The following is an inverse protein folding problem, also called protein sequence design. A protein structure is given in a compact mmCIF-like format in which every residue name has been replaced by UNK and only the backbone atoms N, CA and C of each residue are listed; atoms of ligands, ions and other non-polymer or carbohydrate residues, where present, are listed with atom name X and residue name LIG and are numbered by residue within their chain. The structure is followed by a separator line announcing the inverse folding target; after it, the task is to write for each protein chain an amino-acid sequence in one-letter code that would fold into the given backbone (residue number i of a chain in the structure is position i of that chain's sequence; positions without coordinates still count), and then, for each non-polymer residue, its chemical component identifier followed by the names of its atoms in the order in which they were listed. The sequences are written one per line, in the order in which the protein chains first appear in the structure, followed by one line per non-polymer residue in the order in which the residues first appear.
data_IF_663093466393
#
_entry.id   IF_663093466393
#
_cell.length_a   1.000
_cell.length_b   1.000
_cell.length_c   1.000
_cell.angle_alpha   90.00
_cell.angle_beta   90.00
_cell.angle_gamma   90.00
#
_symmetry.space_group_name_H-M   'P 1'
#
loop_
_entity.id
_entity.type
_entity.pdbx_description
1 polymer ?
#
# COMPACT_ATOMS: atom_id res chain seq x y z
N UNK A 1 -15.13 -25.84 19.67
CA UNK A 1 -14.78 -25.09 18.52
C UNK A 1 -13.28 -25.26 18.42
N UNK A 2 -13.09 -25.61 17.71
CA UNK A 2 -11.62 -25.66 17.11
C UNK A 2 -11.03 -24.32 17.42
N UNK A 3 -10.17 -23.72 18.28
CA UNK A 3 -9.75 -22.83 18.08
C UNK A 3 -7.77 -22.64 17.26
N UNK A 4 -8.33 -22.03 15.84
CA UNK A 4 -6.93 -22.35 15.18
C UNK A 4 -5.79 -21.59 15.81
N UNK A 5 -4.65 -22.15 15.68
CA UNK A 5 -3.58 -21.67 16.40
C UNK A 5 -3.21 -20.60 14.94
N UNK A 6 -2.31 -20.15 15.33
CA UNK A 6 -1.33 -19.32 14.47
C UNK A 6 -0.57 -20.06 13.32
N UNK A 7 -0.46 -21.34 13.59
CA UNK A 7 0.13 -22.29 13.09
C UNK A 7 -0.39 -22.94 11.78
N UNK A 8 -1.85 -22.86 11.88
CA UNK A 8 -2.83 -23.30 11.38
C UNK A 8 -3.59 -22.74 10.29
N UNK A 9 -3.34 -21.32 10.03
CA UNK A 9 -4.18 -20.08 10.00
C UNK A 9 -2.91 -19.76 9.07
N UNK A 10 -1.62 -19.89 9.23
CA UNK A 10 -0.52 -19.85 8.27
C UNK A 10 -0.50 -21.15 7.27
N UNK A 11 -0.38 -22.66 7.73
CA UNK A 11 -1.04 -23.63 6.65
C UNK A 11 -1.79 -23.91 5.56
N UNK A 12 -2.95 -23.22 5.78
CA UNK A 12 -4.07 -22.94 4.94
C UNK A 12 -3.54 -21.67 4.04
N UNK A 13 -2.78 -20.67 4.33
CA UNK A 13 -2.26 -19.82 3.65
C UNK A 13 -1.31 -19.91 2.66
N UNK A 14 -1.00 -21.42 2.58
CA UNK A 14 -0.09 -21.67 1.76
C UNK A 14 1.84 -21.35 2.04
N UNK A 15 1.49 -20.81 3.17
CA UNK A 15 3.25 -19.87 3.74
C UNK A 15 3.41 -20.71 4.99
N UNK A 16 4.96 -21.62 4.41
CA UNK A 16 5.51 -22.49 5.20
C UNK A 16 5.28 -21.56 6.69
N UNK A 17 5.06 -22.48 7.69
CA UNK A 17 5.30 -22.04 9.26
C UNK A 17 6.07 -21.57 9.80
N UNK A 18 7.74 -21.51 9.34
CA UNK A 18 8.55 -21.17 9.46
C UNK A 18 9.09 -20.12 9.09
N UNK A 19 8.36 -19.41 8.12
CA UNK A 19 8.71 -18.23 7.75
C UNK A 19 7.71 -16.79 8.44
N UNK A 20 7.19 -17.00 9.33
CA UNK A 20 5.88 -16.47 10.01
C UNK A 20 6.55 -15.10 11.29
N UNK A 21 7.69 -15.71 12.13
CA UNK A 21 8.66 -15.57 13.09
C UNK A 21 8.90 -14.66 13.18
N UNK A 22 9.57 -13.73 12.02
CA UNK A 22 10.36 -12.80 11.23
C UNK A 22 9.60 -11.42 10.15
N UNK A 23 8.32 -12.14 9.76
CA UNK A 23 7.42 -11.44 8.76
C UNK A 23 6.95 -10.11 9.66
N UNK A 24 7.04 -8.64 9.54
CA UNK A 24 6.79 -7.52 10.05
C UNK A 24 5.10 -8.08 9.36
N UNK A 25 4.28 -7.15 10.07
CA UNK A 25 2.73 -7.28 10.23
C UNK A 25 2.69 -7.06 8.88
N UNK A 26 3.39 -5.86 8.34
CA UNK A 26 3.45 -4.86 6.83
C UNK A 26 3.97 -5.97 6.20
N UNK A 27 4.77 -7.05 6.38
CA UNK A 27 5.04 -7.97 5.03
C UNK A 27 3.76 -9.07 4.82
N UNK A 28 3.33 -8.82 5.66
CA UNK A 28 1.96 -10.08 5.77
C UNK A 28 0.51 -9.24 4.88
N UNK A 29 0.28 -7.96 5.24
CA UNK A 29 -0.63 -7.12 4.80
C UNK A 29 -0.25 -7.10 2.92
N UNK A 30 1.16 -7.51 2.76
CA UNK A 30 1.56 -6.78 1.26
C UNK A 30 2.39 -8.41 1.13
N UNK A 31 2.09 -9.43 1.23
CA UNK A 31 2.99 -10.67 0.67
C UNK A 31 1.65 -11.54 -0.18
N UNK A 32 1.38 -11.43 -1.86
CA UNK A 32 0.77 -12.28 -2.04
C UNK A 32 1.17 -14.08 -2.23
N UNK A 33 0.88 -14.79 -2.47
CA UNK A 33 1.08 -15.83 -2.54
C UNK A 33 1.87 -16.12 -3.68
N UNK A 34 3.13 -16.58 -4.14
CA UNK A 34 2.94 -16.30 -5.76
C UNK A 34 3.39 -17.38 -6.08
N UNK A 35 1.39 -17.21 -6.82
CA UNK A 35 0.99 -18.03 -8.35
C UNK A 35 2.12 -17.96 -9.35
N UNK A 36 2.48 -19.20 -9.85
CA UNK A 36 3.93 -19.53 -10.88
C UNK A 36 3.93 -18.23 -11.74
N UNK A 37 4.75 -17.77 -11.82
CA UNK A 37 5.69 -16.74 -13.06
C UNK A 37 5.16 -17.03 -13.83
N UNK A 38 4.53 -15.99 -14.93
CA UNK A 38 4.62 -15.77 -16.38
C UNK A 38 5.89 -14.79 -16.32
N UNK A 39 6.05 -14.66 -17.39
CA UNK A 39 7.07 -13.51 -17.58
C UNK A 39 6.92 -12.21 -17.39
N UNK A 40 8.30 -11.93 -17.41
CA UNK A 40 8.12 -10.04 -16.70
C UNK A 40 6.96 -9.39 -17.95
N UNK A 41 6.42 -9.49 -18.63
CA UNK A 41 5.51 -9.20 -19.66
C UNK A 41 4.14 -8.39 -18.98
N UNK A 42 3.62 -9.58 -18.05
CA UNK A 42 2.58 -8.69 -17.60
C UNK A 42 2.35 -8.36 -15.82
N UNK A 43 3.49 -7.69 -15.69
CA UNK A 43 3.82 -6.71 -14.06
C UNK A 43 2.40 -5.66 -13.85
N UNK A 44 2.17 -5.12 -14.79
CA UNK A 44 0.73 -3.99 -14.84
C UNK A 44 -0.01 -4.02 -16.20
N UNK A 45 -0.87 -3.41 -15.43
CA UNK A 45 -2.43 -3.56 -16.83
C UNK A 45 -2.48 -2.48 -16.55
N UNK A 46 -2.16 -1.53 -17.73
CA UNK A 46 -2.58 -0.30 -17.84
C UNK A 46 -4.23 0.35 -18.02
N UNK A 47 -4.78 0.53 -17.39
CA UNK A 47 -6.50 0.11 -17.35
C UNK A 47 -6.80 2.02 -17.17
N UNK A 48 -7.74 2.79 -18.89
CA UNK A 48 -8.54 3.66 -18.54
C UNK A 48 -9.38 3.83 -17.91
N UNK A 49 -9.51 4.96 -16.89
CA UNK A 49 -10.19 4.97 -15.75
C UNK A 49 -11.26 6.14 -16.43
N UNK A 50 -10.39 7.51 -16.88
CA UNK A 50 -11.38 8.47 -17.65
C UNK A 50 -10.49 9.02 -18.74
N UNK A 51 -10.92 10.22 -19.47
CA UNK A 51 -10.42 10.78 -20.40
C UNK A 51 -9.04 11.18 -19.84
N UNK A 52 -7.61 10.60 -20.64
CA UNK A 52 -6.61 10.62 -19.98
C UNK A 52 -6.29 10.85 -18.60
N UNK A 53 -6.51 9.39 -18.29
CA UNK A 53 -6.56 8.98 -16.98
C UNK A 53 -6.72 7.51 -16.53
N UNK A 54 -5.08 6.61 -16.33
CA UNK A 54 -5.01 5.85 -16.09
C UNK A 54 -4.88 4.91 -14.64
N UNK A 55 -4.81 3.92 -14.97
CA UNK A 55 -4.54 3.35 -13.24
C UNK A 55 -3.46 2.03 -14.36
N UNK A 56 -2.19 1.65 -13.71
CA UNK A 56 -1.59 0.79 -13.61
C UNK A 56 -2.03 0.03 -12.28
N UNK A 57 -2.60 -1.46 -12.78
CA UNK A 57 -3.06 -2.12 -11.39
C UNK A 57 -1.62 -3.24 -11.78
N UNK A 58 -1.16 -3.01 -9.89
CA UNK A 58 -0.05 -3.99 -9.81
C UNK A 58 -0.77 -5.59 -10.17
N UNK A 59 0.27 -6.82 -11.34
CA UNK A 59 -0.30 -8.07 -10.94
C UNK A 59 -0.21 -8.71 -9.87
N UNK A 60 -1.03 -9.55 -9.30
CA UNK A 60 -0.62 -9.83 -8.20
C UNK A 60 0.21 -11.01 -7.93
N UNK A 61 1.08 -11.65 -9.15
CA UNK A 61 2.09 -11.97 -9.29
C UNK A 61 3.14 -11.65 -8.52
N UNK A 62 3.52 -10.52 -8.17
CA UNK A 62 4.82 -9.34 -7.58
C UNK A 62 4.31 -9.52 -5.79
N UNK A 63 5.21 -9.63 -4.99
CA UNK A 63 5.35 -9.32 -4.18
C UNK A 63 5.17 -7.49 -4.04
N UNK A 64 3.76 -7.05 -3.47
CA UNK A 64 4.34 -5.40 -3.17
C UNK A 64 4.86 -4.67 -4.40
N UNK A 65 3.39 -4.39 -4.96
CA UNK A 65 3.60 -3.38 -5.93
C UNK A 65 2.59 -2.56 -5.91
N UNK A 66 2.60 -1.32 -5.74
CA UNK A 66 1.36 -0.13 -5.41
C UNK A 66 1.01 -0.13 -7.03
N UNK A 67 -0.43 0.65 -6.51
CA UNK A 67 -0.97 0.77 -8.06
C UNK A 67 -0.35 2.21 -8.47
N UNK A 68 0.20 2.22 -10.06
CA UNK A 68 0.46 3.65 -10.08
C UNK A 68 -0.91 4.44 -10.85
N UNK A 69 -1.09 5.88 -10.56
CA UNK A 69 -1.93 6.26 -11.49
C UNK A 69 -0.97 7.33 -12.61
N UNK A 70 -1.57 7.15 -13.92
CA UNK A 70 -1.10 8.18 -14.78
C UNK A 70 -2.27 8.78 -15.65
N UNK A 71 -1.68 10.38 -15.50
CA UNK A 71 -2.59 11.36 -15.77
C UNK A 71 -2.06 12.34 -16.91
N UNK A 72 -2.36 11.86 -17.83
CA UNK A 72 -2.01 12.93 -19.16
C UNK A 72 -2.33 14.63 -19.24
N UNK A 73 -1.28 15.20 -19.37
CA UNK A 73 -1.63 16.50 -19.47
C UNK A 73 -1.07 16.86 -21.25
N UNK A 74 -1.46 18.17 -21.94
CA UNK A 74 -0.95 19.24 -23.10
C UNK A 74 0.54 19.05 -23.09
N UNK A 75 1.26 18.92 -21.90
CA UNK A 75 2.91 19.25 -21.52
C UNK A 75 3.49 17.99 -21.47
N UNK A 76 2.87 17.27 -20.65
CA UNK A 76 3.38 15.75 -20.46
C UNK A 76 2.81 14.80 -19.71
N UNK A 77 3.38 14.03 -18.66
CA UNK A 77 2.62 12.72 -17.48
C UNK A 77 2.99 12.87 -16.51
N UNK A 78 1.71 13.04 -15.43
CA UNK A 78 2.27 12.73 -14.49
C UNK A 78 1.73 11.16 -13.60
N UNK A 79 2.65 11.22 -12.74
CA UNK A 79 2.68 9.76 -12.07
C UNK A 79 1.78 10.10 -10.92
N UNK A 80 1.41 9.45 -10.51
CA UNK A 80 1.06 8.90 -8.76
C UNK A 80 1.36 7.83 -7.86
N UNK A 81 2.22 7.89 -7.15
CA UNK A 81 3.20 6.89 -7.18
C UNK A 81 4.06 6.00 -7.62
N UNK A 82 5.40 5.96 -7.40
CA UNK A 82 5.83 4.90 -8.29
C UNK A 82 6.67 3.94 -7.89
N UNK A 83 5.82 3.02 -7.59
CA UNK A 83 5.95 1.68 -6.65
C UNK A 83 7.46 1.50 -5.82
N UNK A 84 7.49 0.22 -5.91
CA UNK A 84 8.38 -0.52 -4.64
C UNK A 84 10.03 -0.77 -5.02
N UNK A 85 10.06 -0.58 -6.17
CA UNK A 85 11.45 -1.29 -6.56
C UNK A 85 11.06 -0.33 -8.21
N UNK A 86 13.06 -0.49 -8.55
CA UNK A 86 13.10 0.31 -9.65
C UNK A 86 12.59 -0.63 -10.77
N UNK A 87 12.59 -2.14 -10.93
CA UNK A 87 11.92 -2.65 -12.36
C UNK A 87 10.19 -2.54 -12.50
N UNK A 88 10.07 -2.24 -10.76
CA UNK A 88 8.35 -2.08 -10.81
C UNK A 88 8.12 -0.69 -11.81
N UNK A 89 8.70 0.34 -11.73
CA UNK A 89 8.90 1.77 -12.08
C UNK A 89 9.32 1.49 -13.69
N UNK A 90 10.34 0.77 -13.69
CA UNK A 90 10.31 0.66 -15.15
C UNK A 90 9.49 0.03 -15.91
N UNK A 91 8.37 -0.99 -15.85
CA UNK A 91 7.84 -1.93 -16.45
C UNK A 91 6.60 -1.22 -16.40
N UNK A 92 5.48 -0.18 -15.47
CA UNK A 92 4.85 1.24 -16.12
C UNK A 92 4.97 2.38 -16.84
N UNK A 93 6.80 2.28 -16.74
CA UNK A 93 7.66 3.58 -17.50
C UNK A 93 7.30 3.04 -18.70
N UNK A 94 6.80 1.56 -19.08
CA UNK A 94 7.51 1.31 -20.62
C UNK A 94 5.94 1.24 -20.91
N UNK A 95 5.02 0.75 -20.15
CA UNK A 95 3.32 1.02 -20.71
C UNK A 95 3.14 2.36 -20.98
N UNK A 96 3.42 3.59 -20.03
CA UNK A 96 3.20 5.04 -20.84
C UNK A 96 3.73 5.27 -22.14
N UNK A 97 5.04 5.00 -21.84
CA UNK A 97 5.20 4.78 -23.30
C UNK A 97 4.80 4.39 -24.59
N UNK A 98 3.51 3.55 -24.58
CA UNK A 98 3.16 2.61 -25.62
C UNK A 98 1.62 3.76 -25.64
N UNK A 99 0.94 4.44 -24.86
CA UNK A 99 0.17 4.99 -24.81
C UNK A 99 0.65 6.65 -24.91
N UNK A 100 1.76 6.99 -25.44
CA UNK A 100 2.19 8.56 -25.13
C UNK A 100 3.67 8.24 -25.55
N UNK A 101 4.35 9.89 -26.55
CA UNK A 101 5.97 10.30 -26.55
C UNK A 101 5.58 11.41 -25.13
N UNK A 102 4.80 11.63 -24.69
CA UNK A 102 4.95 12.95 -23.90
C UNK A 102 6.04 12.57 -23.34
N UNK A 103 7.32 13.54 -22.10
CA UNK A 103 7.62 13.17 -20.89
C UNK A 103 7.27 13.34 -19.51
N UNK A 104 7.40 12.28 -18.64
CA UNK A 104 6.94 12.63 -17.54
C UNK A 104 7.54 13.51 -16.67
N UNK A 105 6.55 14.76 -16.61
CA UNK A 105 7.20 16.19 -15.64
C UNK A 105 7.11 15.85 -14.52
N UNK A 106 6.39 15.25 -13.81
CA UNK A 106 6.19 15.32 -12.37
C UNK A 106 5.32 13.73 -11.84
N UNK A 107 6.01 13.57 -10.68
CA UNK A 107 5.77 12.71 -9.78
C UNK A 107 4.83 13.09 -8.85
N UNK A 108 3.67 12.97 -8.18
CA UNK A 108 3.09 12.59 -6.91
C UNK A 108 3.47 11.62 -5.86
N UNK A 109 4.28 11.62 -5.04
CA UNK A 109 3.58 10.90 -3.75
C UNK A 109 2.49 10.54 -3.18
N UNK A 110 1.73 9.95 -2.91
CA UNK A 110 0.61 9.87 -1.82
C UNK A 110 1.13 9.94 -0.20
N UNK A 111 2.05 8.87 -0.14
CA UNK A 111 2.77 9.00 1.58
C UNK A 111 4.21 8.13 1.30
N UNK A 112 4.36 8.05 2.47
CA UNK A 112 6.30 8.15 2.83
C UNK A 112 6.07 6.28 3.03
N UNK A 113 5.24 5.80 2.72
CA UNK A 113 5.54 4.03 2.73
C UNK A 113 6.27 3.52 1.26
N UNK A 114 7.42 2.59 1.54
CA UNK A 114 8.37 2.05 0.62
C UNK A 114 7.71 2.16 -0.79
N UNK A 115 7.10 0.83 -0.83
CA UNK A 115 6.35 0.99 -2.00
C UNK A 115 5.15 1.96 -3.28
N UNK A 116 4.95 3.35 -2.18
CA UNK A 116 5.05 3.97 -3.17
C UNK A 116 5.87 5.37 -3.64
N UNK A 117 7.12 5.49 -3.54
CA UNK A 117 8.32 6.29 -4.38
C UNK A 117 9.42 5.52 -4.30
N UNK A 118 9.79 4.36 -4.07
CA UNK A 118 10.97 3.84 -4.48
C UNK A 118 11.59 3.71 -5.67
N UNK A 119 10.46 4.18 -6.79
CA UNK A 119 10.59 4.26 -8.31
C UNK A 119 11.05 5.35 -8.37
N UNK A 120 10.94 6.42 -7.91
CA UNK A 120 11.16 7.95 -8.34
C UNK A 120 12.33 8.30 -8.86
N UNK A 121 13.72 7.19 -8.29
CA UNK A 121 14.87 7.49 -8.98
C UNK A 121 15.09 6.86 -10.52
N UNK A 122 14.38 6.40 -11.22
CA UNK A 122 13.82 5.53 -12.44
C UNK A 122 13.43 6.72 -13.06
N UNK A 123 12.33 7.58 -12.81
CA UNK A 123 11.59 8.43 -13.19
C UNK A 123 12.52 9.60 -12.94
N UNK A 124 13.58 9.78 -12.44
CA UNK A 124 14.40 11.25 -12.37
C UNK A 124 15.12 11.31 -13.40
N UNK A 125 16.14 9.76 -13.56
CA UNK A 125 16.96 9.71 -14.64
C UNK A 125 16.34 9.33 -15.90
N UNK A 126 15.03 9.09 -16.38
CA UNK A 126 14.96 9.43 -17.33
C UNK A 126 14.19 10.59 -18.07
N UNK A 127 14.08 11.62 -17.51
CA UNK A 127 13.20 12.64 -17.39
C UNK A 127 14.07 14.30 -16.83
N UNK A 128 14.90 14.63 -17.26
CA UNK A 128 15.55 15.96 -17.02
C UNK A 128 13.95 16.71 -16.52
N UNK A 129 14.82 17.63 -15.21
CA UNK A 129 13.69 18.57 -14.52
C UNK A 129 12.07 18.33 -13.90
N UNK A 130 12.16 16.80 -14.25
CA UNK A 130 11.18 15.96 -12.89
C UNK A 130 11.07 16.56 -11.41
N UNK A 131 9.82 16.97 -11.67
CA UNK A 131 8.99 17.17 -10.32
C UNK A 131 8.75 16.48 -9.72
N UNK A 132 8.93 16.20 -8.65
CA UNK A 132 7.95 14.86 -7.45
C UNK A 132 8.01 15.69 -6.01
N UNK A 133 6.61 15.91 -5.96
CA UNK A 133 5.80 16.54 -4.68
C UNK A 133 4.97 15.50 -4.40
N UNK A 134 5.13 16.12 -2.53
CA UNK A 134 4.74 15.36 -1.52
C UNK A 134 4.25 16.40 -0.51
N UNK A 135 3.40 15.71 0.74
CA UNK A 135 4.12 16.64 1.96
C UNK A 135 4.81 17.10 2.36
N UNK A 136 4.45 17.54 3.03
CA UNK A 136 6.42 18.12 3.62
C UNK A 136 6.14 16.87 4.67
N UNK A 137 4.99 16.54 5.34
CA UNK A 137 5.21 15.74 6.57
C UNK A 137 5.80 13.78 5.87
N UNK A 138 5.01 13.81 4.61
CA UNK A 138 5.89 12.83 3.79
C UNK A 138 7.26 12.76 3.74
N UNK A 139 7.54 13.97 2.86
CA UNK A 139 9.20 14.00 2.97
C UNK A 139 9.76 13.85 4.21
N UNK A 140 9.72 14.48 5.36
CA UNK A 140 10.47 14.28 6.09
C UNK A 140 10.23 12.92 6.70
N UNK A 141 9.26 12.36 6.77
CA UNK A 141 9.11 11.11 7.28
C UNK A 141 10.14 9.91 6.16
N UNK A 142 10.77 10.36 4.71
CA UNK A 142 11.41 9.34 4.35
C UNK A 142 12.50 9.31 5.15
N UNK A 143 13.20 10.28 5.40
CA UNK A 143 13.99 10.58 6.27
C UNK A 143 14.61 10.49 7.20
N UNK A 144 13.68 10.50 8.51
CA UNK A 144 13.59 10.67 10.03
C UNK A 144 14.03 8.83 10.10
N UNK A 145 14.91 8.93 11.26
CA UNK A 145 14.94 7.50 12.05
C UNK A 145 14.22 6.31 12.31
N UNK A 146 12.80 7.32 13.12
CA UNK A 146 11.97 6.49 13.45
C UNK A 146 10.24 6.51 12.65
N UNK A 147 10.75 7.27 11.65
CA UNK A 147 9.34 7.25 10.52
C UNK A 147 9.08 5.54 10.15
N UNK A 148 8.67 4.74 10.67
CA UNK A 148 8.50 3.46 10.54
C UNK A 148 8.14 2.64 9.40
N UNK A 149 8.32 2.42 8.29
CA UNK A 149 7.95 1.32 7.38
C UNK A 149 8.34 1.63 6.22
N UNK A 150 8.79 3.00 5.96
CA UNK A 150 8.78 3.33 4.37
C UNK A 150 9.72 4.74 3.93
N UNK A 151 10.64 4.82 4.89
CA UNK A 151 11.73 5.97 4.59
C UNK A 151 13.07 5.17 4.32
N UNK A 152 14.12 5.72 4.10
CA UNK A 152 15.11 5.53 4.32
C UNK A 152 15.55 3.97 5.35
N UNK A 153 15.18 4.31 6.62
CA UNK A 153 15.84 3.41 7.49
C UNK A 153 14.93 2.44 7.03
N UNK A 154 14.26 2.21 6.64
CA UNK A 154 13.40 0.70 6.23
C UNK A 154 14.17 0.10 5.24
N UNK A 155 14.74 0.95 4.29
CA UNK A 155 15.38 0.54 3.01
C UNK A 155 16.98 0.01 3.56
N UNK A 156 17.54 0.84 4.48
CA UNK A 156 18.79 -0.15 5.89
C UNK A 156 18.34 -1.50 5.90
N UNK A 157 16.94 -1.38 7.20
CA UNK A 157 16.57 -2.65 7.41
C UNK A 157 16.77 -3.65 6.53
N UNK A 158 16.00 -3.40 5.34
CA UNK A 158 15.66 -4.41 4.37
C UNK A 158 17.29 -5.07 4.01
N UNK A 159 18.06 -3.61 3.47
CA UNK A 159 19.09 -4.28 2.96
C UNK A 159 20.29 -5.09 4.49
N UNK A 160 20.30 -4.81 5.82
CA UNK A 160 20.53 -5.97 6.68
C UNK A 160 19.73 -7.13 6.81
N UNK A 161 18.54 -7.38 6.82
CA UNK A 161 17.50 -8.71 7.24
C UNK A 161 17.71 -9.40 5.69
N UNK A 162 17.46 -9.14 4.60
CA UNK A 162 17.51 -9.79 3.21
C UNK A 162 18.40 -11.02 3.30
N UNK A 163 19.64 -10.90 3.57
CA UNK A 163 20.29 -11.56 3.11
C UNK A 163 20.09 -12.82 3.99
N UNK A 164 19.84 -12.67 5.45
CA UNK A 164 19.43 -13.69 6.11
C UNK A 164 17.88 -14.23 5.81
N UNK A 165 17.21 -13.74 5.43
CA UNK A 165 15.64 -14.20 5.11
C UNK A 165 15.82 -15.16 3.71
N UNK A 166 16.94 -14.98 2.43
CA UNK A 166 17.25 -15.48 1.51
C UNK A 166 17.75 -16.57 1.73
N UNK A 167 18.80 -16.57 2.78
CA UNK A 167 19.09 -17.66 3.47
C UNK A 167 18.17 -18.87 4.04
N UNK A 168 17.66 -18.40 4.69
CA UNK A 168 16.05 -19.28 5.33
C UNK A 168 15.13 -19.78 4.23
N UNK A 169 15.25 -18.93 3.48
CA UNK A 169 14.17 -19.42 2.28
C UNK A 169 14.99 -20.59 1.52
N UNK A 170 16.14 -20.72 1.15
CA UNK A 170 17.21 -21.89 0.95
C UNK A 170 17.00 -22.77 1.53
N UNK A 171 16.72 -22.68 2.69
CA UNK A 171 16.83 -24.18 3.98
C UNK A 171 15.55 -24.69 3.96
N UNK A 172 14.74 -23.32 3.62
CA UNK A 172 12.97 -24.36 3.56
C UNK A 172 12.98 -25.21 2.00
N UNK A 173 13.29 -24.41 1.18
CA UNK A 173 13.30 -25.42 0.05
C UNK A 173 13.76 -26.49 0.24
N UNK A 174 15.06 -26.47 0.46
CA UNK A 174 15.91 -28.02 0.80
C UNK A 174 15.07 -29.03 1.66
N UNK A 175 14.05 -28.51 2.24
CA UNK A 175 13.38 -29.28 3.41
C UNK A 175 11.84 -30.15 2.67
N UNK A 176 11.59 -29.06 2.09
CA UNK A 176 10.02 -28.73 1.63
C UNK A 176 10.15 -30.18 0.20
N UNK A 177 8.84 -30.71 0.91
CA UNK A 177 8.71 -32.29 0.47
C UNK A 177 7.55 -32.38 -0.91
N UNK A 178 6.55 -31.21 0.21
CA UNK A 178 5.13 -30.70 -0.64
C UNK A 178 5.83 -29.71 -2.25
N UNK A 179 5.71 -29.88 -3.69
CA UNK A 179 6.13 -29.51 -4.83
C UNK A 179 5.28 -28.45 -5.02
N UNK A 180 4.23 -27.76 -4.24
CA UNK A 180 3.26 -26.77 -4.80
C UNK A 180 4.17 -25.08 -3.90
N UNK A 181 4.05 -26.15 -2.37
CA UNK A 181 4.89 -25.46 -1.59
C UNK A 181 6.73 -24.87 -1.93
N UNK A 182 6.67 -25.91 -2.16
CA UNK A 182 8.12 -25.43 -2.77
C UNK A 182 8.92 -24.55 -3.91
N UNK A 183 7.58 -25.02 -4.75
CA UNK A 183 7.68 -23.79 -5.90
C UNK A 183 7.20 -22.63 -5.56
N UNK A 184 6.24 -22.64 -4.84
CA UNK A 184 6.30 -21.10 -3.67
C UNK A 184 7.34 -20.43 -3.00
N UNK A 185 8.08 -21.10 -2.36
CA UNK A 185 9.62 -21.09 -2.21
C UNK A 185 10.69 -20.61 -3.01
N UNK A 186 10.56 -21.54 -3.78
CA UNK A 186 11.19 -20.30 -4.87
C UNK A 186 11.05 -19.72 -5.38
N UNK A 187 9.81 -19.49 -5.61
CA UNK A 187 9.47 -18.04 -6.30
C UNK A 187 9.79 -16.84 -5.44
N UNK A 188 9.29 -17.35 -3.85
CA UNK A 188 9.82 -16.35 -3.00
C UNK A 188 11.29 -16.04 -2.92
N UNK A 189 12.24 -16.67 -3.28
CA UNK A 189 13.67 -16.42 -2.86
C UNK A 189 14.08 -15.99 -4.45
N UNK A 190 13.59 -16.08 -5.39
CA UNK A 190 13.91 -15.35 -6.61
C UNK A 190 13.53 -14.07 -6.76
N UNK A 191 12.35 -13.37 -6.03
CA UNK A 191 12.01 -12.11 -5.79
C UNK A 191 12.90 -11.67 -4.41
N UNK A 192 13.01 -12.17 -3.52
CA UNK A 192 13.89 -11.93 -2.61
C UNK A 192 15.35 -11.18 -3.32
N UNK A 193 16.47 -12.09 -3.64
CA UNK A 193 17.54 -12.19 -4.11
C UNK A 193 17.28 -10.92 -5.38
N UNK A 194 16.32 -10.93 -6.23
CA UNK A 194 16.14 -9.44 -7.13
C UNK A 194 16.15 -8.60 -6.72
N UNK A 195 15.11 -8.11 -5.75
CA UNK A 195 14.77 -7.01 -4.58
C UNK A 195 16.09 -6.70 -3.63
N UNK A 196 16.56 -7.51 -3.53
CA UNK A 196 17.81 -7.35 -2.38
C UNK A 196 19.41 -6.60 -3.66
N UNK A 197 19.47 -6.89 -4.94
CA UNK A 197 20.21 -6.41 -5.69
C UNK A 197 19.61 -5.48 -6.38
N UNK A 198 18.39 -5.16 -6.62
CA UNK A 198 17.99 -3.45 -6.32
C UNK A 198 17.68 -2.44 -5.59
N UNK A 199 17.84 -3.22 -4.55
CA UNK A 199 18.22 -2.35 -3.12
C UNK A 199 19.65 -1.73 -2.83
N UNK A 200 20.37 -2.94 -3.15
CA UNK A 200 22.49 -2.04 -3.24
C UNK A 200 22.04 -1.14 -4.56
N UNK A 201 21.84 -0.97 -5.40
CA UNK A 201 22.04 -0.13 -6.43
C UNK A 201 20.91 1.27 -6.20
N UNK A 202 20.20 1.22 -5.66
CA UNK A 202 19.13 2.09 -5.07
C UNK A 202 19.48 3.63 -4.53
N UNK A 203 19.30 4.42 -5.33
CA UNK A 203 19.74 5.69 -5.35
C UNK A 203 18.12 6.86 -5.05
N UNK A 204 17.96 6.85 -3.92
CA UNK A 204 16.70 7.62 -3.80
C UNK A 204 16.63 9.35 -4.01
N UNK A 205 15.72 9.41 -4.81
CA UNK A 205 15.22 10.35 -5.07
C UNK A 205 13.64 11.61 -4.12
N UNK A 206 14.29 12.29 -3.34
CA UNK A 206 13.14 12.59 -2.93
C UNK A 206 12.32 13.89 -3.25
N UNK A 207 11.42 14.73 -2.96
CA UNK A 207 10.79 15.10 -3.19
C UNK A 207 11.40 16.83 -3.47
N UNK A 208 10.95 17.25 -4.41
CA UNK A 208 11.57 18.89 -4.86
C UNK A 208 11.19 19.78 -5.00
N UNK A 209 9.16 19.27 -4.40
CA UNK A 209 8.35 20.39 -3.62
C UNK A 209 7.28 19.73 -3.13
N UNK A 210 7.04 20.48 -1.86
CA UNK A 210 6.05 19.85 -1.11
C UNK A 210 4.97 20.97 -0.78
N UNK A 211 3.95 20.53 -0.85
CA UNK A 211 2.78 20.72 -0.34
C UNK A 211 1.85 20.83 1.32
N UNK A 212 1.77 21.76 2.24
CA UNK A 212 1.35 21.85 3.54
C UNK A 212 -0.48 22.14 3.59
N UNK A 213 -0.97 22.30 2.79
CA UNK A 213 -2.38 22.68 2.66
C UNK A 213 -2.69 22.22 0.81
N UNK A 214 -4.00 22.16 1.18
CA UNK A 214 -4.74 21.83 -0.57
C UNK A 214 -3.97 22.78 -1.43
N UNK A 215 -3.88 22.41 -2.47
CA UNK A 215 -2.87 23.49 -3.65
C UNK A 215 -3.80 23.04 -5.30
N UNK A 216 -3.79 23.43 -6.00
CA UNK A 216 -4.22 23.29 -7.44
C UNK A 216 -3.13 23.23 -8.09
N UNK A 217 -2.27 22.57 -8.73
CA UNK A 217 -1.55 21.99 -10.22
C UNK A 217 -2.55 22.48 -11.46
N UNK A 218 -2.07 23.87 -12.26
CA UNK A 218 -3.34 23.95 -13.39
C UNK A 218 -2.38 23.59 -14.84
N UNK A 219 -2.23 22.46 -15.09
CA UNK A 219 -2.00 21.98 -16.24
C UNK A 219 -2.44 21.76 -17.41
N UNK A 220 -1.70 22.26 -18.76
CA UNK A 220 -2.19 22.60 -19.90
C UNK A 220 -3.79 21.46 -20.15
N UNK A 221 -4.88 22.13 -20.34
CA UNK A 221 -5.97 21.31 -20.21
C UNK A 221 -6.64 20.48 -19.18
N UNK A 222 -6.02 20.95 -17.97
CA UNK A 222 -6.30 20.04 -17.01
C UNK A 222 -6.27 20.85 -15.50
N UNK A 223 -6.83 20.70 -14.60
CA UNK A 223 -6.97 20.90 -13.29
C UNK A 223 -7.11 20.00 -12.12
N UNK A 224 -5.93 19.42 -11.67
CA UNK A 224 -5.56 18.72 -10.77
C UNK A 224 -5.47 19.26 -9.51
N UNK A 225 -6.10 18.56 -8.01
CA UNK A 225 -6.33 19.41 -6.78
C UNK A 225 -5.27 18.65 -6.54
N UNK A 226 -4.54 18.79 -5.29
CA UNK A 226 -3.53 18.36 -4.17
C UNK A 226 -4.43 18.90 -2.85
N UNK A 227 -5.30 17.37 -2.15
CA UNK A 227 -6.05 17.82 -1.09
C UNK A 227 -5.09 16.88 0.23
N UNK A 228 -4.89 17.90 0.77
CA UNK A 228 -4.49 17.84 2.16
C UNK A 228 -5.47 17.57 3.07
N UNK A 229 -5.89 16.80 3.92
CA UNK A 229 -7.07 16.49 4.26
C UNK A 229 -7.41 16.26 5.86
N UNK A 230 -5.82 15.76 5.98
CA UNK A 230 -5.87 15.19 7.61
C UNK A 230 -4.57 14.22 7.35
N UNK A 231 -5.00 13.66 9.05
CA UNK A 231 -3.85 12.43 9.49
C UNK A 231 -5.10 11.26 8.67
N UNK A 232 -4.13 10.13 8.21
CA UNK A 232 -5.27 9.15 7.72
C UNK A 232 -4.82 7.72 7.99
N UNK A 233 -4.37 6.85 7.17
CA UNK A 233 -2.82 6.21 6.55
C UNK A 233 -1.97 6.24 7.30
N UNK A 234 -1.74 7.39 6.60
CA UNK A 234 -0.26 7.87 7.64
C UNK A 234 -0.31 9.59 8.11
N UNK A 235 0.49 10.26 8.44
CA UNK A 235 0.75 11.39 8.95
C UNK A 235 0.78 12.26 8.08
N UNK A 236 0.98 12.15 6.44
CA UNK A 236 1.22 12.92 5.40
C UNK A 236 0.47 12.55 4.15
N UNK A 237 -0.76 12.06 4.45
CA UNK A 237 -1.43 10.92 3.70
C UNK A 237 -1.76 12.43 2.38
N UNK A 238 -1.71 12.43 0.67
CA UNK A 238 -1.93 13.29 -0.36
C UNK A 238 -2.97 12.75 -0.93
N UNK A 239 -4.24 13.61 -1.39
CA UNK A 239 -4.89 13.23 -2.07
C UNK A 239 -5.02 13.65 -3.82
N UNK A 240 -5.13 13.08 -4.70
CA UNK A 240 -5.01 13.73 -5.88
C UNK A 240 -6.20 13.72 -6.62
N UNK A 241 -6.85 14.90 -6.90
CA UNK A 241 -8.50 15.25 -7.23
C UNK A 241 -8.29 15.75 -8.37
N UNK A 242 -8.97 14.60 -9.68
CA UNK A 242 -9.61 15.66 -11.03
C UNK A 242 -11.17 15.53 -10.45
N UNK A 243 -11.60 17.47 -10.84
CA UNK A 243 -13.13 17.67 -10.33
C UNK A 243 -13.78 17.19 -11.99
N UNK A 244 -12.97 17.76 -12.92
CA UNK A 244 -13.72 17.28 -14.23
C UNK A 244 -14.22 15.48 -14.28
N UNK A 245 -13.02 15.11 -14.23
CA UNK A 245 -12.96 13.68 -14.39
C UNK A 245 -13.93 12.81 -13.48
N UNK A 246 -13.97 13.67 -12.36
CA UNK A 246 -14.58 12.75 -11.14
C UNK A 246 -13.80 11.67 -10.72
N UNK A 247 -12.45 11.40 -10.72
CA UNK A 247 -11.42 10.76 -10.13
C UNK A 247 -10.73 11.28 -8.75
N UNK A 248 -10.50 10.76 -8.14
CA UNK A 248 -9.70 10.66 -6.94
C UNK A 248 -8.33 9.46 -6.40
N UNK A 249 -7.47 10.03 -6.88
CA UNK A 249 -5.96 9.06 -6.45
C UNK A 249 -5.96 8.90 -4.69
N UNK A 250 -6.32 8.20 -4.09
CA UNK A 250 -5.78 8.19 -2.36
C UNK A 250 -4.67 7.47 -1.98
N UNK A 251 -4.04 7.13 -2.49
CA UNK A 251 -3.14 6.20 -1.92
C UNK A 251 -3.76 4.84 -1.30
N UNK A 252 -2.69 4.76 -0.13
CA UNK A 252 -3.33 3.62 0.83
C UNK A 252 -4.25 4.11 2.00
N UNK A 253 -4.66 5.03 2.13
CA UNK A 253 -6.13 6.00 2.76
C UNK A 253 -6.90 5.15 2.06
N UNK A 254 -7.45 4.43 0.97
CA UNK A 254 -8.42 3.19 0.81
C UNK A 254 -7.26 2.29 0.12
N UNK A 255 -7.88 1.14 0.73
CA UNK A 255 -7.33 0.06 -0.48
C UNK A 255 -8.41 -1.43 -0.65
N UNK A 256 -8.29 -2.02 -1.62
CA UNK A 256 -9.37 -3.30 -1.61
C UNK A 256 -9.64 -3.98 -0.33
N UNK A 257 -8.97 -4.16 0.42
CA UNK A 257 -9.31 -5.10 1.41
C UNK A 257 -9.06 -4.80 3.29
N UNK A 258 -8.42 -5.24 3.85
CA UNK A 258 -8.04 -4.95 5.00
C UNK A 258 -7.53 -3.54 5.07
N UNK A 259 -7.88 -2.51 5.77
CA UNK A 259 -6.30 -1.09 6.38
C UNK A 259 -5.31 -1.69 7.08
N UNK A 260 -4.32 -1.21 6.44
CA UNK A 260 -3.32 -1.21 7.54
C UNK A 260 -3.42 0.13 8.39
N UNK A 261 -3.38 0.22 9.95
CA UNK A 261 -3.53 0.79 10.79
C UNK A 261 -2.18 1.14 11.54
N UNK A 262 -1.26 -0.01 11.42
CA UNK A 262 -0.06 0.42 12.28
C UNK A 262 0.54 1.52 12.40
N UNK A 263 0.76 2.71 11.06
CA UNK A 263 1.67 4.18 10.86
C UNK A 263 0.29 4.58 10.98
N UNK A 264 -1.22 4.35 10.84
CA UNK A 264 -2.07 5.20 10.94
C UNK A 264 -2.72 6.16 12.17
N UNK A 265 -3.88 6.54 11.72
CA UNK A 265 -4.56 7.48 12.77
C UNK A 265 -5.73 7.25 13.07
N UNK A 266 -6.48 6.19 13.69
CA UNK A 266 -8.35 5.26 13.30
C UNK A 266 -8.79 6.33 13.33
N UNK A 267 -9.21 7.26 14.09
CA UNK A 267 -9.91 8.30 14.50
C UNK A 267 -9.85 9.42 13.72
N UNK A 268 -8.50 10.33 13.07
CA UNK A 268 -8.41 10.98 12.38
C UNK A 268 -8.59 10.23 10.89
N UNK A 269 -8.44 9.51 10.47
CA UNK A 269 -8.90 8.60 9.23
C UNK A 269 -10.21 8.62 9.25
N UNK A 270 -10.75 8.32 9.94
CA UNK A 270 -12.57 8.31 9.97
C UNK A 270 -12.88 10.08 9.47
N UNK A 271 -12.31 10.83 10.06
CA UNK A 271 -12.74 12.11 10.11
C UNK A 271 -12.28 12.91 8.46
N UNK A 272 -11.36 12.22 8.30
CA UNK A 272 -10.36 12.60 6.59
C UNK A 272 -10.92 11.78 5.83
N UNK A 273 -11.44 10.80 5.70
CA UNK A 273 -12.12 10.03 4.89
C UNK A 273 -13.48 10.60 4.57
N UNK A 274 -14.04 11.42 6.05
CA UNK A 274 -15.77 11.94 5.88
C UNK A 274 -15.46 13.00 4.78
N UNK A 275 -14.35 14.40 5.43
CA UNK A 275 -13.74 15.70 4.47
C UNK A 275 -13.60 14.77 2.54
N UNK A 276 -12.99 13.96 2.35
CA UNK A 276 -12.78 13.24 1.06
C UNK A 276 -14.24 12.97 0.76
N UNK A 277 -15.27 12.41 1.36
CA UNK A 277 -16.44 11.65 0.87
C UNK A 277 -17.28 13.22 0.21
N UNK A 278 -16.87 14.31 0.57
CA UNK A 278 -17.03 15.89 0.20
C UNK A 278 -17.24 16.30 -1.23
N UNK A 279 -15.96 15.60 -1.69
CA UNK A 279 -15.54 15.78 -3.18
C UNK A 279 -16.68 14.89 -4.04
N UNK A 280 -17.13 15.86 -5.67
CA UNK A 280 -17.34 15.23 -6.73
C UNK A 280 -16.65 14.39 -6.98
N UNK A 281 -16.75 13.44 -7.02
CA UNK A 281 -16.64 12.07 -7.74
C UNK A 281 -16.97 10.26 -7.64
N UNK A 282 -16.79 9.62 -8.49
CA UNK A 282 -17.42 8.76 -8.88
C UNK A 282 -16.65 7.30 -9.13
N UNK A 283 -14.92 7.62 -8.95
CA UNK A 283 -14.23 6.55 -9.34
C UNK A 283 -12.61 6.81 -8.05
N UNK A 284 -12.82 6.11 -7.43
CA UNK A 284 -10.92 5.79 -6.60
C UNK A 284 -10.29 5.14 -7.45
N UNK A 285 -8.65 5.49 -7.44
CA UNK A 285 -7.85 5.06 -7.48
C UNK A 285 -7.28 4.74 -6.26
N UNK A 286 -7.30 3.39 -5.55
CA UNK A 286 -6.79 3.02 -4.39
C UNK A 286 -4.68 2.94 -4.64
N UNK A 287 -4.77 3.27 -3.90
CA UNK A 287 -2.89 2.86 -3.62
C UNK A 287 -2.61 0.98 -3.72
N UNK A 288 -3.92 0.43 -3.83
CA UNK A 288 -3.74 -1.02 -3.83
C UNK A 288 -4.66 -1.61 -4.60
N UNK A 289 -5.21 -2.42 -5.35
CA UNK A 289 -6.39 -2.94 -5.96
C UNK A 289 -7.20 -2.80 -6.87
N UNK A 290 -8.01 -2.82 -7.70
CA UNK A 290 -8.75 -2.35 -8.72
C UNK A 290 -9.47 -1.21 -8.61
N UNK A 291 -9.74 -0.50 -9.21
CA UNK A 291 -10.80 0.75 -9.48
C UNK A 291 -12.16 0.93 -8.17
N UNK A 292 -12.00 1.74 -7.47
CA UNK A 292 -13.47 1.57 -6.70
C UNK A 292 -14.56 2.36 -7.01
N UNK A 293 -15.93 2.54 -6.78
CA UNK A 293 -17.00 3.42 -6.42
C UNK A 293 -16.54 4.31 -5.39
N UNK A 294 -17.32 5.48 -5.32
CA UNK A 294 -17.74 6.32 -3.96
C UNK A 294 -18.19 5.65 -3.01
N UNK A 295 -19.01 4.34 -3.10
CA UNK A 295 -19.50 3.35 -2.07
C UNK A 295 -18.51 2.85 -1.82
N UNK A 296 -17.83 2.17 -1.55
CA UNK A 296 -16.18 1.42 -1.46
C UNK A 296 -15.41 2.39 -0.09
N UNK A 297 -15.43 3.83 -0.23
CA UNK A 297 -15.55 4.57 0.35
C UNK A 297 -16.12 4.71 2.15
N UNK A 298 -17.15 4.86 1.70
CA UNK A 298 -18.24 4.71 3.17
C UNK A 298 -18.12 3.25 3.49
N UNK A 299 -18.02 2.34 3.15
CA UNK A 299 -18.06 0.91 3.52
C UNK A 299 -16.83 1.02 4.38
N UNK A 300 -15.55 1.16 3.97
CA UNK A 300 -13.82 1.23 4.06
C UNK A 300 -13.88 2.38 5.65
N UNK A 301 -14.73 3.39 5.44
CA UNK A 301 -14.78 4.50 6.55
C UNK A 301 -15.27 3.59 7.96
N UNK A 302 -16.59 3.28 7.39
CA UNK A 302 -17.65 2.63 8.32
C UNK A 302 -17.07 1.04 9.09
N UNK A 303 -15.89 0.37 8.28
CA UNK A 303 -15.56 -0.33 9.03
C UNK A 303 -14.18 0.01 9.98
N UNK A 304 -13.62 1.09 9.85
CA UNK A 304 -12.54 2.23 10.75
C UNK A 304 -13.52 2.65 12.08
N UNK A 305 -14.47 3.06 11.57
CA UNK A 305 -15.50 3.61 12.74
C UNK A 305 -15.79 2.67 13.86
N UNK A 306 -16.59 1.47 12.97
CA UNK A 306 -16.71 -0.05 14.16
C UNK A 306 -16.12 -0.34 14.45
N UNK A 307 -14.81 -0.51 14.31
CA UNK A 307 -13.51 -1.29 15.00
C UNK A 307 -13.05 0.26 16.01
N UNK A 308 -13.23 0.79 15.59
CA UNK A 308 -12.37 1.77 16.66
C UNK A 308 -13.76 2.10 18.58
N UNK A 309 -15.09 2.16 17.93
CA UNK A 309 -16.10 2.12 18.71
C UNK A 309 -15.74 1.09 19.79
N UNK A 310 -15.85 -0.59 19.01
CA UNK A 310 -15.58 -1.62 19.49
C UNK A 310 -14.72 -1.88 20.43
N UNK A 311 -13.55 -1.44 20.16
CA UNK A 311 -12.24 -1.61 20.54
C UNK A 311 -12.42 -0.42 21.67
N UNK A 312 -12.98 0.61 21.58
CA UNK A 312 -12.92 2.15 22.87
C UNK A 312 -14.01 0.94 23.95
N UNK A 313 -15.47 0.27 23.72
CA UNK A 313 -16.24 -0.23 24.27
C UNK A 313 -15.81 -1.05 24.95
N UNK A 314 -14.86 -2.10 24.54
CA UNK A 314 -14.46 -3.41 24.79
C UNK A 314 -13.24 -2.87 26.26
N UNK A 315 -12.52 -1.66 25.84
CA UNK A 315 -11.61 -1.48 27.18
C UNK A 315 -12.50 -0.80 27.83
N UNK A 316 -12.98 0.17 27.73
CA UNK A 316 -13.43 0.75 29.10
C UNK A 316 -15.36 -0.39 29.72
N UNK A 317 -14.93 -1.49 29.16
CA UNK A 317 -15.17 -2.55 29.57
C UNK A 317 -14.14 -3.62 30.73
N UNK A 318 -13.29 -2.96 30.40
CA UNK A 318 -12.06 -3.61 31.26
C UNK A 318 -11.55 -5.22 30.22
N UNK A 319 -11.61 -5.39 28.59
CA UNK A 319 -11.43 -6.41 28.00
C UNK A 319 -9.95 -6.30 28.24
N UNK A 320 -9.17 -7.56 28.10
CA UNK A 320 -7.92 -7.79 27.59
C UNK A 320 -7.62 -7.44 26.41
N UNK A 321 -6.38 -7.13 25.50
CA UNK A 321 -6.20 -7.00 24.05
C UNK A 321 -6.39 -8.75 23.61
N UNK A 322 -6.37 -9.42 23.76
CA UNK A 322 -6.47 -10.75 23.68
C UNK A 322 -7.63 -11.25 23.61
N UNK A 323 -8.60 -10.70 24.39
CA UNK A 323 -10.44 -11.18 24.50
C UNK A 323 -10.12 -9.76 23.25
N UNK A 324 -10.30 -8.27 23.16
CA UNK A 324 -10.44 -8.01 22.53
C UNK A 324 -10.41 -8.76 20.80
N UNK A 325 -9.19 -9.26 20.48
CA UNK A 325 -8.91 -9.83 18.95
C UNK A 325 -9.85 -10.52 19.27
N UNK A 326 -10.55 -11.36 20.08
CA UNK A 326 -11.32 -12.75 19.79
C UNK A 326 -12.66 -11.83 19.48
N UNK A 327 -13.33 -11.38 20.31
CA UNK A 327 -14.70 -10.93 20.37
C UNK A 327 -14.91 -9.87 19.88
N UNK A 328 -14.30 -8.85 19.01
CA UNK A 328 -14.10 -7.60 17.89
C UNK A 328 -14.47 -8.47 16.78
N UNK A 329 -13.36 -9.44 16.09
CA UNK A 329 -13.37 -9.80 15.37
C UNK A 329 -14.44 -10.62 14.85
N UNK A 330 -15.26 -11.28 15.50
CA UNK A 330 -16.21 -12.37 15.53
C UNK A 330 -17.89 -11.11 15.29
N UNK A 331 -17.80 -9.94 16.18
CA UNK A 331 -18.73 -9.19 16.00
C UNK A 331 -18.85 -8.32 15.00
N UNK A 332 -17.74 -7.91 14.11
CA UNK A 332 -17.53 -7.81 13.20
C UNK A 332 -17.18 -8.40 11.39
N UNK A 333 -17.22 -9.72 11.45
CA UNK A 333 -17.56 -10.25 10.55
C UNK A 333 -18.16 -10.58 9.60
N UNK A 334 -19.90 -10.47 10.39
CA UNK A 334 -20.71 -10.36 9.84
C UNK A 334 -21.07 -9.22 8.94
N UNK A 335 -20.67 -8.50 8.88
CA UNK A 335 -20.39 -7.23 8.03
C UNK A 335 -19.12 -7.19 7.16
N UNK A 336 -17.95 -7.51 7.01
CA UNK A 336 -16.63 -7.31 6.79
C UNK A 336 -15.78 -8.43 5.79
N UNK A 337 -15.64 -9.26 6.97
CA UNK A 337 -15.19 -10.40 6.30
C UNK A 337 -15.39 -10.66 5.15
N UNK A 338 -15.91 -10.53 4.30
CA UNK A 338 -16.44 -11.87 2.93
C UNK A 338 -15.93 -10.30 1.74
N UNK A 339 -16.03 -9.17 2.26
CA UNK A 339 -15.98 -8.15 1.33
C UNK A 339 -14.13 -7.87 1.45
N UNK A 340 -13.84 -7.74 2.92
CA UNK A 340 -12.15 -7.43 2.76
C UNK A 340 -11.50 -8.78 2.86
N UNK A 341 -11.76 -10.14 2.56
CA UNK A 341 -11.15 -11.18 2.32
C UNK A 341 -10.82 -11.47 0.87
N UNK A 342 -11.33 -10.52 -0.39
CA UNK A 342 -11.35 -11.00 -1.60
C UNK A 342 -9.68 -11.11 -2.21
N UNK A 343 -8.72 -10.38 -1.39
CA UNK A 343 -7.34 -10.88 -2.03
C UNK A 343 -6.59 -11.27 -1.02
N UNK A 344 -5.45 -12.52 -0.68
CA UNK A 344 -4.61 -13.37 -0.25
C UNK A 344 -4.58 -12.98 1.01
N UNK A 345 -3.65 -11.69 0.59
CA UNK A 345 -3.33 -10.72 1.11
C UNK A 345 -4.60 -10.05 2.10
N UNK A 346 -4.51 -9.51 3.26
CA UNK A 346 -5.15 -8.69 4.05
C UNK A 346 -6.52 -9.38 4.10
N UNK A 347 -6.48 -10.96 4.63
CA UNK A 347 -7.52 -11.52 5.02
C UNK A 347 -7.80 -11.35 6.10
N UNK A 348 -9.00 -10.79 5.93
CA UNK A 348 -10.02 -10.37 7.48
C UNK A 348 -9.34 -11.35 8.78
N UNK A 349 -9.35 -12.32 9.04
CA UNK A 349 -8.85 -12.95 10.32
C UNK A 349 -8.09 -12.71 10.39
N UNK A 350 -6.71 -12.73 9.73
CA UNK A 350 -5.15 -12.60 9.65
C UNK A 350 -4.99 -11.16 10.45
N UNK A 351 -5.71 -10.36 9.94
CA UNK A 351 -5.31 -8.70 10.35
C UNK A 351 -6.19 -8.25 10.88
N UNK A 352 -7.32 -8.81 11.42
CA UNK A 352 -7.99 -7.63 12.41
C UNK A 352 -7.51 -7.75 13.45
N UNK A 353 -6.98 -8.78 13.77
CA UNK A 353 -6.40 -9.27 15.44
C UNK A 353 -5.02 -7.56 15.74
N UNK A 354 -4.15 -7.68 14.72
CA UNK A 354 -3.10 -6.64 14.29
C UNK A 354 -4.28 -5.03 14.67
N UNK A 355 -5.13 -4.94 13.74
CA UNK A 355 -5.88 -3.59 13.47
C UNK A 355 -6.44 -3.15 15.07
N UNK A 356 -6.83 -4.27 15.73
CA UNK A 356 -7.56 -4.18 17.28
C UNK A 356 -6.25 -3.79 18.15
N UNK A 357 -5.17 -4.21 17.89
CA UNK A 357 -3.88 -4.15 18.79
C UNK A 357 -3.67 -2.60 18.79
N UNK A 358 -3.07 -2.30 17.07
CA UNK A 358 -2.86 -0.90 16.86
C UNK A 358 -3.96 0.37 17.49
N UNK A 359 -5.22 -0.15 17.18
CA UNK A 359 -5.99 0.85 17.53
C UNK A 359 -6.33 1.25 18.93
N UNK A 360 -6.05 0.08 19.99
CA UNK A 360 -6.02 -0.10 21.19
C UNK A 360 -4.55 0.95 21.68
N UNK A 361 -3.73 0.29 21.43
CA UNK A 361 -2.46 1.48 21.34
C UNK A 361 -2.60 2.73 21.46
N UNK A 362 -3.31 3.22 20.38
CA UNK A 362 -3.27 4.44 19.53
C UNK A 362 -4.33 5.69 20.53
N UNK A 363 -5.37 4.65 20.64
CA UNK A 363 -6.66 5.60 20.57
C UNK A 363 -6.94 5.21 22.35
N UNK A 364 -6.72 4.50 22.74
CA UNK A 364 -7.33 3.31 24.06
C UNK A 364 -5.82 4.16 25.17
N UNK A 365 -5.04 3.27 24.62
CA UNK A 365 -3.48 4.01 25.59
C UNK A 365 -2.96 5.43 25.20
N UNK A 366 -2.89 5.93 24.26
CA UNK A 366 -2.27 7.63 23.78
C UNK A 366 -1.14 7.11 23.58
N UNK A 367 -0.55 6.67 23.33
CA UNK A 367 0.80 5.92 23.33
C UNK A 367 1.45 6.81 22.56
#
# INVERSE_FOLDING_TARGET
MATWTRRQVLAQMGIAAAAVHTLDPHELCCAVPAHAQTATKDLFELKKVADGVYIAVAAATYKINSNAAVIMTDDGVIVVDSHSKPSAARAVYTEIQKVTNKPVRKIVNTHFHWDHWQGNDLYKANNPGLEIIATERTKENLTKPDAGRGGIPFVEQQLKTLPAEIEKLKADIAKEANADTKKNLESSLQQAEAYLQELKQFKPAFPTRTVSTTATLREQGREIQLQVLGRGHTDGDLYIYLPKEKVVMTGDALVDWMPFVNDGYPEEWVATLTALEKLDFTHIIPGHGEVMPKSALVFFRGYLSDLVASVKKAAADGASVDEMKTKIAEELAPKYEKAMSRYPLGQYRASIGINIENVHRKVVKKA
#
